data_IF_528735378855
#
_entry.id   IF_528735378855
#
_cell.length_a   1.000
_cell.length_b   1.000
_cell.length_c   1.000
_cell.angle_alpha   90.00
_cell.angle_beta   90.00
_cell.angle_gamma   90.00
#
_symmetry.space_group_name_H-M   'P 1'
#
loop_
_entity.id
_entity.type
_entity.pdbx_description
1 polymer ?
#
# COMPACT_ATOMS: atom_id res chain seq x y z
N UNK A 1 20.41 15.06 -10.28
CA UNK A 1 19.17 15.06 -9.61
C UNK A 1 19.70 13.73 -8.54
N UNK A 2 20.43 14.06 -6.90
CA UNK A 2 20.53 12.84 -6.37
C UNK A 2 19.24 12.54 -5.73
N UNK A 3 18.50 11.30 -6.03
CA UNK A 3 17.70 10.91 -5.22
C UNK A 3 18.32 10.38 -4.06
N UNK A 4 17.29 11.03 -2.91
CA UNK A 4 17.85 10.70 -1.41
C UNK A 4 17.27 9.62 -1.38
N UNK A 5 18.21 8.48 -1.09
CA UNK A 5 17.92 7.20 -0.52
C UNK A 5 16.82 7.28 0.28
N UNK A 6 15.55 5.92 0.17
CA UNK A 6 14.62 5.86 0.51
C UNK A 6 15.19 5.50 2.15
N UNK A 7 14.81 6.57 3.57
CA UNK A 7 14.50 6.03 4.36
C UNK A 7 14.64 4.56 4.89
N UNK A 8 16.01 4.04 5.67
CA UNK A 8 16.29 2.38 5.44
C UNK A 8 15.20 1.47 5.81
N UNK A 9 14.59 2.63 7.11
CA UNK A 9 13.51 2.22 8.13
C UNK A 9 12.04 1.71 7.00
N UNK A 10 12.08 2.59 6.36
CA UNK A 10 10.64 2.19 5.35
C UNK A 10 11.34 0.87 4.28
N UNK A 11 12.64 0.98 3.94
CA UNK A 11 12.93 -0.22 2.82
C UNK A 11 12.73 -1.49 3.60
N UNK A 12 12.86 -1.83 4.92
CA UNK A 12 12.88 -2.95 5.64
C UNK A 12 11.63 -3.13 6.48
N UNK A 13 10.95 -2.55 6.22
CA UNK A 13 8.89 -2.66 6.62
C UNK A 13 8.64 -2.91 5.42
N UNK A 14 8.94 -1.83 4.33
CA UNK A 14 7.86 -2.58 2.71
C UNK A 14 8.51 -3.80 2.74
N UNK A 15 10.01 -3.91 2.64
CA UNK A 15 10.01 -5.84 2.42
C UNK A 15 9.83 -6.90 3.06
N UNK A 16 9.72 -6.77 4.56
CA UNK A 16 8.77 -7.74 5.68
C UNK A 16 7.29 -7.55 4.89
N UNK A 17 6.86 -6.42 4.62
CA UNK A 17 5.48 -6.36 3.93
C UNK A 17 5.37 -7.52 2.88
N UNK A 18 6.13 -7.11 1.86
CA UNK A 18 6.10 -7.96 0.53
C UNK A 18 6.73 -9.57 1.27
N UNK A 19 7.19 -9.64 1.92
CA UNK A 19 7.53 -11.31 2.53
C UNK A 19 6.14 -11.68 2.86
N UNK A 20 5.49 -11.05 3.57
CA UNK A 20 4.19 -11.03 4.23
C UNK A 20 3.06 -11.96 3.60
N UNK A 21 2.83 -11.24 2.44
CA UNK A 21 1.90 -11.28 0.96
C UNK A 21 2.42 -12.42 -0.22
N UNK A 22 3.95 -12.89 -0.10
CA UNK A 22 3.86 -14.14 -0.25
C UNK A 22 4.11 -14.90 0.53
N UNK A 23 3.98 -14.92 1.87
CA UNK A 23 3.34 -16.11 2.57
C UNK A 23 2.08 -16.47 2.98
N UNK A 24 0.81 -15.56 2.64
CA UNK A 24 -0.04 -15.57 2.25
C UNK A 24 -0.52 -16.09 0.86
N UNK A 25 0.38 -15.56 -0.16
CA UNK A 25 -0.30 -15.91 -1.39
C UNK A 25 -0.05 -17.93 -1.34
N UNK A 26 1.55 -18.59 -0.70
CA UNK A 26 1.61 -19.82 -0.45
C UNK A 26 0.83 -20.04 0.69
N UNK A 27 0.14 -19.90 1.48
CA UNK A 27 0.17 -20.23 3.00
C UNK A 27 -1.30 -21.50 2.52
N UNK A 28 -1.29 -22.26 3.45
CA UNK A 28 -2.26 -23.77 3.24
C UNK A 28 -3.78 -23.04 4.11
N UNK A 29 -3.83 -21.79 3.62
CA UNK A 29 -5.80 -21.45 3.94
C UNK A 29 -6.48 -21.70 2.91
N UNK A 30 -7.68 -21.29 2.99
CA UNK A 30 -8.89 -21.31 2.06
C UNK A 30 -8.48 -19.74 1.09
N UNK A 31 -8.42 -20.57 -0.68
CA UNK A 31 -8.39 -19.13 -1.24
C UNK A 31 -8.69 -17.87 -0.96
N UNK A 32 -9.81 -17.64 -0.39
CA UNK A 32 -10.37 -16.50 0.16
C UNK A 32 -9.11 -15.86 0.85
N UNK A 33 -8.73 -16.56 1.85
CA UNK A 33 -7.32 -15.94 2.78
C UNK A 33 -6.64 -15.59 2.05
N UNK A 34 -6.12 -16.44 1.21
CA UNK A 34 -4.90 -16.04 0.59
C UNK A 34 -4.66 -14.91 -0.26
N UNK A 35 -5.89 -14.14 -1.07
CA UNK A 35 -6.03 -13.66 -1.97
C UNK A 35 -6.18 -11.98 -1.01
N UNK A 36 -6.86 -12.07 0.38
CA UNK A 36 -7.30 -10.52 1.24
C UNK A 36 -5.83 -10.43 1.95
N UNK A 37 -5.49 -12.26 2.15
CA UNK A 37 -3.87 -11.45 2.81
C UNK A 37 -3.08 -10.80 1.86
N UNK A 38 -2.64 -11.03 0.67
CA UNK A 38 -1.96 -10.49 -0.20
C UNK A 38 -2.48 -8.83 -0.49
N UNK A 39 -3.40 -8.31 -0.60
CA UNK A 39 -4.34 -7.09 -0.77
C UNK A 39 -4.23 -6.54 0.58
N UNK A 40 -4.26 -6.87 2.01
CA UNK A 40 -3.99 -6.68 3.04
C UNK A 40 -2.88 -5.94 2.79
N UNK A 41 -1.63 -6.94 2.57
CA UNK A 41 0.16 -6.29 3.31
C UNK A 41 -0.06 -5.44 1.74
N UNK A 42 -0.24 -4.95 0.60
CA UNK A 42 -0.30 -4.45 -0.37
C UNK A 42 -0.36 -3.34 -0.25
N UNK A 43 -1.71 -2.95 0.69
CA UNK A 43 -2.46 -1.84 1.25
C UNK A 43 -1.22 -1.13 2.59
N UNK A 44 -0.99 -1.92 3.53
CA UNK A 44 -0.51 -1.63 4.27
C UNK A 44 1.24 -1.04 4.13
N UNK A 45 1.87 -2.17 2.87
CA UNK A 45 2.84 -1.96 1.95
C UNK A 45 3.11 -0.77 1.40
N UNK A 46 1.91 -0.03 1.07
CA UNK A 46 1.71 1.64 0.48
C UNK A 46 1.80 2.68 1.41
N UNK A 47 1.09 2.06 2.91
CA UNK A 47 1.33 3.05 3.88
C UNK A 47 2.20 3.50 4.58
N UNK A 48 3.22 2.06 4.56
CA UNK A 48 4.57 2.04 5.51
C UNK A 48 5.89 2.15 4.62
N UNK A 49 6.08 1.62 3.42
CA UNK A 49 6.95 1.49 2.76
C UNK A 49 6.99 2.77 1.56
N UNK A 50 5.48 2.98 0.81
CA UNK A 50 5.42 3.53 -0.36
C UNK A 50 4.89 2.50 -1.35
N UNK A 51 4.34 3.37 -2.69
CA UNK A 51 3.87 2.58 -3.80
C UNK A 51 4.72 1.42 -4.44
N UNK A 52 6.31 2.01 -4.49
CA UNK A 52 6.65 0.99 -4.94
C UNK A 52 6.52 -0.96 -4.69
N UNK A 53 6.64 -0.78 -3.16
CA UNK A 53 6.76 -1.78 -2.59
C UNK A 53 4.99 -2.40 -2.50
N UNK A 54 3.84 -1.31 -2.92
CA UNK A 54 2.74 -1.81 -2.70
C UNK A 54 2.48 -2.52 -4.34
N UNK A 55 3.03 -1.99 -5.38
CA UNK A 55 2.99 -2.75 -6.45
C UNK A 55 3.74 -3.82 -6.69
N UNK A 56 4.73 -4.26 -6.07
CA UNK A 56 5.50 -5.17 -5.66
C UNK A 56 5.02 -6.26 -5.17
N UNK A 57 4.54 -5.97 -4.07
CA UNK A 57 3.20 -7.31 -3.47
C UNK A 57 2.12 -7.56 -3.98
N UNK A 58 1.61 -6.48 -4.86
CA UNK A 58 0.45 -6.64 -5.63
C UNK A 58 0.53 -7.52 -6.66
N UNK A 59 1.68 -7.23 -7.29
CA UNK A 59 2.17 -8.19 -8.85
C UNK A 59 3.27 -9.38 -8.41
N UNK A 60 3.82 -9.62 -7.51
CA UNK A 60 4.38 -10.27 -7.20
C UNK A 60 4.15 -11.62 -6.56
N UNK A 61 3.28 -11.13 -5.67
CA UNK A 61 2.66 -11.99 -4.61
C UNK A 61 1.84 -13.18 -5.06
N UNK A 62 0.91 -13.12 -6.35
CA UNK A 62 -0.56 -13.55 -6.46
C UNK A 62 0.39 -14.99 -7.58
N UNK A 63 1.38 -14.54 -8.66
CA UNK A 63 2.39 -15.45 -9.07
C UNK A 63 2.78 -16.64 -8.30
N UNK A 64 3.81 -15.90 -7.51
CA UNK A 64 4.07 -17.00 -6.34
C UNK A 64 3.09 -18.23 -5.80
N UNK A 65 1.72 -17.60 -5.84
CA UNK A 65 1.07 -18.85 -5.14
C UNK A 65 0.63 -20.05 -6.05
N UNK A 66 0.92 -19.70 -7.75
CA UNK A 66 1.35 -20.88 -8.04
C UNK A 66 2.05 -22.52 -7.54
N UNK A 67 2.97 -21.72 -6.84
CA UNK A 67 3.98 -22.67 -5.96
C UNK A 67 2.86 -24.09 -5.02
N UNK A 68 1.88 -23.42 -4.86
CA UNK A 68 0.57 -24.07 -4.12
C UNK A 68 0.38 -25.39 -4.94
N UNK A 69 0.09 -25.59 -6.27
CA UNK A 69 -0.24 -25.96 -6.77
C UNK A 69 -1.63 -26.53 -6.97
N UNK A 70 -2.31 -25.34 -6.76
CA UNK A 70 -3.78 -25.74 -6.97
C UNK A 70 -4.63 -25.12 -8.07
N UNK A 71 -5.75 -25.42 -8.90
CA UNK A 71 -6.18 -25.49 -9.92
C UNK A 71 -6.75 -23.92 -10.15
N UNK A 72 -7.51 -24.08 -9.16
CA UNK A 72 -8.41 -22.56 -8.46
C UNK A 72 -7.52 -21.28 -8.48
N UNK A 73 -6.73 -21.85 -8.08
CA UNK A 73 -5.53 -20.35 -8.04
C UNK A 73 -5.12 -19.87 -9.83
N UNK A 74 -4.97 -20.93 -10.52
CA UNK A 74 -4.90 -20.57 -11.92
C UNK A 74 -6.24 -19.26 -12.21
N UNK A 75 -7.42 -19.76 -12.16
CA UNK A 75 -8.62 -19.24 -12.32
C UNK A 75 -8.41 -17.65 -11.42
N UNK A 76 -8.36 -17.63 -10.23
CA UNK A 76 -7.79 -16.45 -9.29
C UNK A 76 -6.60 -15.28 -9.67
N UNK A 77 -5.58 -16.27 -10.56
CA UNK A 77 -4.83 -15.20 -10.88
C UNK A 77 -4.54 -14.06 -11.22
N UNK A 78 -5.68 -13.95 -12.79
CA UNK A 78 -5.95 -13.08 -13.35
C UNK A 78 -6.53 -11.98 -12.43
N UNK A 79 -7.48 -12.53 -11.97
CA UNK A 79 -8.41 -11.08 -11.42
C UNK A 79 -7.93 -11.31 -10.26
N UNK A 80 -7.22 -11.51 -9.48
CA UNK A 80 -6.32 -11.07 -8.16
C UNK A 80 -5.43 -9.98 -8.74
N UNK A 81 -4.50 -10.26 -10.19
CA UNK A 81 -3.51 -9.80 -10.53
C UNK A 81 -4.45 -8.24 -10.99
N UNK A 82 -5.29 -8.39 -12.00
CA UNK A 82 -5.86 -7.15 -12.39
C UNK A 82 -6.43 -6.23 -11.46
N UNK A 83 -7.00 -6.77 -10.35
CA UNK A 83 -7.78 -6.18 -9.41
C UNK A 83 -6.74 -5.45 -8.69
N UNK A 84 -5.80 -6.08 -8.18
CA UNK A 84 -4.73 -5.49 -7.53
C UNK A 84 -4.19 -3.97 -8.16
N UNK A 85 -4.23 -4.35 -9.51
CA UNK A 85 -3.28 -3.36 -10.29
C UNK A 85 -3.96 -2.11 -10.40
N UNK A 86 -5.77 -2.55 -10.43
CA UNK A 86 -6.16 -1.33 -10.77
C UNK A 86 -6.71 -0.98 -9.32
N UNK A 87 -6.80 -1.76 -8.09
CA UNK A 87 -6.68 -0.88 -7.28
C UNK A 87 -5.44 0.34 -6.64
N UNK A 88 -4.18 -0.44 -6.62
CA UNK A 88 -3.39 0.36 -6.62
C UNK A 88 -2.94 1.73 -7.76
N UNK A 89 -3.27 1.11 -9.18
CA UNK A 89 -3.32 2.77 -10.00
C UNK A 89 -4.36 3.45 -9.34
N UNK A 90 -5.41 3.50 -9.24
CA UNK A 90 -6.72 4.00 -8.50
C UNK A 90 -5.39 5.19 -6.90
N UNK A 91 -4.98 4.44 -6.18
CA UNK A 91 -3.99 4.44 -5.52
C UNK A 91 -2.98 5.76 -5.49
N UNK A 92 -2.30 5.89 -6.86
CA UNK A 92 -1.74 6.64 -7.61
C UNK A 92 -2.09 7.54 -8.07
N UNK A 93 -3.54 7.50 -8.85
CA UNK A 93 -3.84 8.85 -9.63
C UNK A 93 -4.83 9.01 -9.39
N UNK A 94 -5.87 8.37 -8.18
CA UNK A 94 -6.49 9.39 -7.68
C UNK A 94 -6.50 10.13 -6.42
N UNK A 95 -7.49 11.62 -6.56
CA UNK A 95 -7.12 12.35 -5.68
C UNK A 95 -7.15 12.07 -4.02
N UNK A 96 -6.50 12.51 -3.16
CA UNK A 96 -6.48 12.00 -1.72
C UNK A 96 -7.94 11.52 -1.33
N UNK A 97 -8.92 12.27 -1.05
CA UNK A 97 -9.97 11.33 -0.70
C UNK A 97 -10.82 10.80 -1.30
N UNK A 98 -11.59 11.04 -3.13
CA UNK A 98 -11.58 10.07 -3.63
C UNK A 98 -10.82 9.10 -3.44
N UNK A 99 -9.86 8.79 -3.55
CA UNK A 99 -8.81 7.24 -3.21
C UNK A 99 -9.44 6.33 -2.36
N UNK A 100 -10.51 7.04 -1.16
CA UNK A 100 -10.71 5.86 -0.50
C UNK A 100 -12.22 5.19 -0.87
N UNK A 101 -12.82 5.50 -2.22
CA UNK A 101 -13.89 4.61 -2.70
C UNK A 101 -13.48 4.23 -3.82
N UNK A 102 -12.59 5.03 -4.72
CA UNK A 102 -12.18 4.34 -6.27
C UNK A 102 -11.32 3.24 -6.35
N UNK A 103 -10.43 2.99 -5.38
CA UNK A 103 -9.58 2.08 -5.14
C UNK A 103 -10.14 0.80 -5.00
N UNK A 104 -10.86 0.82 -3.39
CA UNK A 104 -11.68 -0.37 -3.15
C UNK A 104 -12.90 -1.11 -4.67
N UNK A 105 -13.05 0.17 -5.14
CA UNK A 105 -14.67 -0.30 -5.99
C UNK A 105 -13.39 -0.75 -7.01
N UNK A 106 -12.24 -0.52 -7.62
CA UNK A 106 -11.87 -1.07 -8.86
C UNK A 106 -10.85 -2.41 -8.40
N UNK A 107 -10.36 -2.25 -7.32
CA UNK A 107 -10.44 -3.58 -6.53
C UNK A 107 -10.95 -4.63 -6.66
N UNK A 108 -12.24 -4.83 -6.44
CA UNK A 108 -13.26 -5.52 -7.22
C UNK A 108 -14.30 -5.65 -8.28
N UNK A 109 -13.78 -5.04 -9.10
CA UNK A 109 -14.41 -5.02 -10.27
C UNK A 109 -13.99 -5.59 -11.34
N UNK A 110 -12.97 -6.74 -11.30
CA UNK A 110 -12.23 -7.51 -12.16
C UNK A 110 -13.18 -8.89 -11.96
N UNK A 111 -13.24 -9.01 -10.71
CA UNK A 111 -13.91 -10.31 -10.22
C UNK A 111 -14.90 -10.05 -10.54
N UNK A 112 -16.45 -8.81 -10.20
CA UNK A 112 -17.36 -8.57 -10.45
C UNK A 112 -18.17 -9.04 -11.56
N UNK A 113 -17.03 -8.58 -12.83
CA UNK A 113 -16.88 -8.74 -14.08
C UNK A 113 -16.87 -9.81 -14.41
N UNK A 114 -16.13 -11.37 -14.35
CA UNK A 114 -15.77 -12.52 -14.31
C UNK A 114 -17.13 -13.05 -13.99
N UNK A 115 -17.42 -12.68 -12.74
CA UNK A 115 -19.07 -12.88 -12.16
C UNK A 115 -20.29 -12.75 -12.90
N UNK A 116 -20.46 -11.55 -13.57
CA UNK A 116 -20.93 -11.42 -14.74
C UNK A 116 -21.14 -12.26 -16.19
N UNK A 117 -19.81 -12.05 -16.46
CA UNK A 117 -19.21 -13.16 -17.94
C UNK A 117 -19.81 -14.50 -17.72
N UNK A 118 -19.68 -15.06 -16.44
CA UNK A 118 -19.62 -16.50 -16.43
C UNK A 118 -21.19 -16.93 -16.32
N UNK A 119 -22.19 -16.32 -16.32
CA UNK A 119 -23.61 -16.48 -16.71
C UNK A 119 -24.12 -16.60 -17.82
N UNK A 120 -23.02 -16.63 -18.75
CA UNK A 120 -23.33 -16.89 -20.16
C UNK A 120 -23.02 -18.01 -20.47
N UNK A 121 -23.51 -18.79 -21.60
CA UNK A 121 -23.24 -20.57 -21.86
C UNK A 121 -21.78 -20.25 -22.41
N UNK A 122 -21.60 -19.55 -22.84
CA UNK A 122 -20.33 -19.24 -23.50
C UNK A 122 -18.82 -19.70 -22.64
N UNK A 123 -18.83 -19.10 -21.28
CA UNK A 123 -17.68 -18.60 -20.29
C UNK A 123 -18.54 -19.14 -19.06
N UNK A 124 -19.17 -20.07 -19.13
CA UNK A 124 -19.56 -20.93 -17.85
C UNK A 124 -18.76 -22.03 -16.92
N UNK A 125 -17.95 -21.31 -16.47
CA UNK A 125 -16.99 -22.06 -15.67
C UNK A 125 -17.29 -21.52 -13.61
N UNK A 126 -17.11 -22.63 -13.69
CA UNK A 126 -17.15 -22.71 -11.34
C UNK A 126 -16.40 -21.81 -11.15
N UNK A 127 -16.38 -20.52 -10.04
CA UNK A 127 -15.89 -20.01 -9.92
C UNK A 127 -15.53 -20.15 -8.12
N UNK A 128 -14.06 -20.50 -7.80
CA UNK A 128 -13.21 -21.16 -6.79
C UNK A 128 -13.79 -19.83 -5.25
N UNK A 129 -14.68 -19.45 -5.49
CA UNK A 129 -15.04 -18.19 -4.06
C UNK A 129 -16.96 -18.19 -4.71
N UNK A 130 -17.22 -19.03 -5.53
CA UNK A 130 -18.73 -18.61 -5.28
C UNK A 130 -19.55 -18.94 -4.16
N UNK A 131 -19.34 -20.03 -3.45
CA UNK A 131 -19.93 -20.22 -2.05
C UNK A 131 -19.91 -19.26 -0.95
N UNK A 132 -18.46 -18.49 -1.06
CA UNK A 132 -18.14 -17.16 0.16
C UNK A 132 -18.29 -15.97 -1.18
N UNK A 133 -18.94 -15.93 -2.14
CA UNK A 133 -18.98 -14.63 -2.94
C UNK A 133 -18.93 -13.22 -2.07
N UNK A 134 -20.02 -13.66 -1.02
CA UNK A 134 -20.49 -12.10 -0.46
C UNK A 134 -19.17 -11.73 0.41
N UNK A 135 -18.92 -12.95 1.60
CA UNK A 135 -17.62 -12.48 1.78
C UNK A 135 -16.19 -12.61 1.46
N UNK A 136 -15.67 -12.56 0.28
CA UNK A 136 -14.54 -12.64 -0.23
C UNK A 136 -14.87 -10.58 -0.89
N UNK A 137 -15.85 -10.69 -1.46
CA UNK A 137 -15.91 -9.24 -1.98
C UNK A 137 -16.20 -8.04 -0.41
N UNK A 138 -16.16 -8.08 0.45
CA UNK A 138 -17.03 -7.52 1.30
C UNK A 138 -15.13 -7.27 2.64
N UNK A 139 -14.80 -8.74 2.20
CA UNK A 139 -13.10 -8.64 2.88
C UNK A 139 -12.39 -7.49 2.18
N UNK A 140 -12.50 -7.95 0.90
CA UNK A 140 -11.29 -6.83 -0.01
C UNK A 140 -11.53 -5.81 0.15
N UNK A 141 -12.99 -5.10 0.11
CA UNK A 141 -13.48 -3.87 0.36
C UNK A 141 -12.96 -3.31 1.69
N UNK A 142 -13.54 -4.20 2.69
CA UNK A 142 -12.68 -3.68 4.05
C UNK A 142 -11.31 -3.49 4.45
N UNK A 143 -10.30 -4.57 3.68
CA UNK A 143 -9.23 -4.42 3.90
C UNK A 143 -8.02 -3.30 3.31
N UNK A 144 -8.46 -3.37 2.31
CA UNK A 144 -8.09 -1.77 0.67
C UNK A 144 -8.94 -0.53 1.75
N UNK A 145 -10.04 -0.84 2.62
CA UNK A 145 -10.18 0.35 3.26
C UNK A 145 -9.33 0.81 4.18
N UNK A 146 -9.53 -0.21 5.05
CA UNK A 146 -7.91 -0.18 6.40
C UNK A 146 -6.79 0.18 5.98
N UNK A 147 -6.49 -0.32 5.40
CA UNK A 147 -5.35 0.25 4.68
C UNK A 147 -5.10 1.34 3.97
N UNK A 148 -5.66 2.04 3.62
CA UNK A 148 -6.08 3.86 2.64
C UNK A 148 -6.01 4.55 4.05
N UNK A 149 -7.13 3.86 4.76
CA UNK A 149 -7.38 4.78 5.84
C UNK A 149 -6.13 4.47 6.87
N UNK A 150 -5.12 3.57 7.13
CA UNK A 150 -3.80 3.60 8.06
C UNK A 150 -2.79 4.48 7.19
N UNK A 151 -2.80 4.50 6.21
CA UNK A 151 -1.98 5.01 5.04
C UNK A 151 -2.56 6.47 5.01
N UNK A 152 -3.45 7.33 5.41
CA UNK A 152 -4.09 9.02 5.97
C UNK A 152 -3.45 8.80 6.97
N UNK A 153 -3.52 8.19 8.19
CA UNK A 153 -3.34 8.65 9.61
C UNK A 153 -2.10 8.79 9.68
N UNK A 154 -1.08 7.60 9.44
CA UNK A 154 0.04 7.75 9.38
C UNK A 154 0.99 9.07 8.13
N UNK A 155 0.20 9.50 6.97
CA UNK A 155 0.70 10.46 6.46
C UNK A 155 0.39 12.20 7.15
N UNK A 156 -0.50 11.72 8.19
CA UNK A 156 -1.10 13.29 9.04
C UNK A 156 0.08 13.25 10.49
N UNK A 157 0.24 12.36 10.73
CA UNK A 157 1.42 11.85 11.56
C UNK A 157 2.64 12.61 11.67
N UNK A 158 3.32 11.97 10.29
CA UNK A 158 4.36 12.14 9.50
C UNK A 158 4.36 14.01 9.56
N UNK A 159 3.03 14.55 8.66
CA UNK A 159 2.89 16.09 8.42
C UNK A 159 3.56 16.93 9.77
N UNK A 160 2.68 16.58 10.54
CA UNK A 160 2.73 16.85 11.86
C UNK A 160 4.13 16.85 12.99
N UNK A 161 4.66 16.05 12.61
CA UNK A 161 6.30 16.07 13.30
C UNK A 161 7.37 17.09 12.32
N UNK A 162 7.15 17.11 10.69
CA UNK A 162 7.94 17.75 10.15
C UNK A 162 7.87 19.30 10.51
N UNK A 163 6.52 19.74 10.82
CA UNK A 163 5.78 20.79 11.23
C UNK A 163 6.67 20.80 12.29
N UNK A 164 6.27 20.42 13.26
CA UNK A 164 7.37 20.74 14.48
C UNK A 164 8.57 21.07 14.59
N UNK A 165 9.16 20.03 14.00
CA UNK A 165 10.83 19.77 13.45
C UNK A 165 11.41 21.13 13.11
N UNK A 166 10.40 21.66 12.23
CA UNK A 166 11.31 22.89 11.39
C UNK A 166 10.58 24.33 12.33
N UNK A 167 9.52 24.26 13.07
CA UNK A 167 9.24 25.38 14.28
C UNK A 167 10.56 25.27 15.29
N UNK A 168 10.68 23.88 15.81
CA UNK A 168 11.79 23.67 16.53
C UNK A 168 13.33 24.20 16.46
N UNK A 169 13.33 24.07 14.84
CA UNK A 169 14.74 24.98 13.90
C UNK A 169 14.88 26.22 13.90
N UNK A 170 13.87 26.56 13.23
CA UNK A 170 13.84 28.07 13.64
C UNK A 170 13.89 29.01 14.53
N UNK A 171 12.67 28.31 16.08
CA UNK A 171 13.33 29.19 17.21
C UNK A 171 14.66 28.68 17.74
N UNK A 172 15.59 28.01 17.47
CA UNK A 172 16.58 27.47 18.21
C UNK A 172 18.13 29.17 17.21
N UNK A 173 17.70 28.69 15.87
CA UNK A 173 18.54 29.73 14.94
C UNK A 173 18.21 31.75 15.30
N UNK A 174 16.75 31.78 16.13
CA UNK A 174 16.78 33.12 16.56
C UNK A 174 16.97 33.40 17.84
N UNK A 175 17.75 32.53 18.78
CA UNK A 175 18.26 32.52 19.48
C UNK A 175 20.16 32.24 19.13
N UNK A 176 20.14 33.73 18.86
CA UNK A 176 21.76 33.98 18.14
C UNK A 176 21.96 34.46 19.42
N UNK A 177 23.49 34.19 20.35
CA UNK A 177 23.43 35.35 21.40
C UNK A 177 24.19 36.23 21.33
N UNK A 178 23.34 37.36 21.61
CA UNK A 178 23.44 39.20 21.41
C UNK A 178 24.79 38.99 22.50
N UNK A 179 26.34 39.00 22.06
CA UNK A 179 27.01 38.60 23.15
C UNK A 179 28.39 38.73 22.30
N UNK A 180 28.78 39.30 21.20
CA UNK A 180 30.39 39.30 21.35
C UNK A 180 30.29 40.46 20.27
N UNK A 181 29.95 41.76 20.39
CA UNK A 181 30.58 42.79 20.50
C UNK A 181 31.23 43.94 21.27
N UNK A 182 32.02 43.59 22.12
CA UNK A 182 33.01 44.56 22.44
C UNK A 182 34.52 43.76 22.27
N UNK A 183 35.18 44.92 21.76
CA UNK A 183 35.60 46.20 22.12
C UNK A 183 36.84 45.92 22.53
N UNK A 184 37.51 46.51 21.31
CA UNK A 184 39.05 46.93 21.53
C UNK A 184 39.63 47.79 19.92
N UNK A 185 38.98 48.92 20.05
CA UNK A 185 39.74 50.12 19.64
C UNK A 185 40.95 50.15 19.70
N UNK A 186 42.00 49.98 19.33
CA UNK A 186 43.74 49.80 19.71
C UNK A 186 44.36 50.41 18.70
N UNK A 187 44.77 51.39 18.67
CA UNK A 187 45.57 52.79 17.73
C UNK A 187 47.13 52.41 18.22
N UNK A 188 48.16 52.13 17.41
CA UNK A 188 49.10 52.68 17.50
C UNK A 188 49.74 52.36 16.71
N UNK A 189 50.46 53.22 16.02
CA UNK A 189 51.30 53.95 15.36
C UNK A 189 52.75 53.35 13.90
#
# INVERSE_FOLDING_TARGET
MIRVAPDPQRVIIGAFLILAAVVFAVAPVPIVFRSVGIVLFAYLAFGMGGMPFAYVAALLAPPIGLLSGSADWLVMLPIVMSGNLLGMLALEYAWRYPALLVSPALLVTPALFVQVATRGELFAIELPWDDARGAWITLHLLVSLLGILSAFVLDRRRRKQETARSSSAAATQDVKPAGATGGASGRRT
#
